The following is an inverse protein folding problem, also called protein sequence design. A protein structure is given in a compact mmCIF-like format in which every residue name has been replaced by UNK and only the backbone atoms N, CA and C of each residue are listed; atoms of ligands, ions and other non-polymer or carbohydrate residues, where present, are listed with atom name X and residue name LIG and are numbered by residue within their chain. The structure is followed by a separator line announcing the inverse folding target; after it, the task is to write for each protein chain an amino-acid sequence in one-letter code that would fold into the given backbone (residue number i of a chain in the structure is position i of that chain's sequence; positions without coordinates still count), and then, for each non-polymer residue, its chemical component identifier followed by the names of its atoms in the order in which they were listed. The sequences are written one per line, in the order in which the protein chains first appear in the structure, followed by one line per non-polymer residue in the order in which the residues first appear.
data_IF_646582300311
#
_entry.id   IF_646582300311
#
_cell.length_a   1.000
_cell.length_b   1.000
_cell.length_c   1.000
_cell.angle_alpha   90.00
_cell.angle_beta   90.00
_cell.angle_gamma   90.00
#
_symmetry.space_group_name_H-M   'P 1'
#
loop_
_entity.id
_entity.type
_entity.pdbx_description
1 polymer ?
#
# COMPACT_ATOMS: atom_id res chain seq x y z
N UNK A 1 -12.01 14.04 3.71
CA UNK A 1 -10.47 14.07 3.87
C UNK A 1 -10.53 12.90 2.27
N UNK A 2 -9.39 13.37 1.20
CA UNK A 2 -9.07 12.72 0.28
C UNK A 2 -8.61 11.40 0.29
N UNK A 3 -9.33 10.55 -0.32
CA UNK A 3 -9.45 8.80 -0.03
C UNK A 3 -8.81 8.76 -1.80
N UNK A 4 -8.14 7.28 -1.89
CA UNK A 4 -8.03 6.92 -3.15
C UNK A 4 -8.05 4.97 -2.83
N UNK A 5 -8.62 4.28 -3.23
CA UNK A 5 -8.49 2.80 -3.45
C UNK A 5 -8.38 2.34 -4.86
N UNK A 6 -7.73 1.46 -4.72
CA UNK A 6 -7.59 0.42 -5.89
C UNK A 6 -7.58 -0.82 -5.43
N UNK A 7 -7.57 -1.89 -6.23
CA UNK A 7 -7.41 -3.37 -5.90
C UNK A 7 -7.12 -3.96 -6.86
N UNK A 8 -5.92 -5.05 -6.72
CA UNK A 8 -5.05 -5.56 -7.62
C UNK A 8 -5.11 -7.18 -7.02
N UNK A 9 -5.26 -8.64 -8.02
CA UNK A 9 -4.56 -9.52 -7.86
C UNK A 9 -3.22 -10.08 -8.18
N UNK A 10 -2.96 -10.98 -7.28
CA UNK A 10 -1.29 -11.55 -7.63
C UNK A 10 -1.43 -13.08 -7.07
N UNK A 11 -0.40 -13.67 -8.16
CA UNK A 11 -0.21 -14.94 -7.84
C UNK A 11 0.52 -15.56 -6.50
N UNK A 12 -0.07 -14.73 -5.46
CA UNK A 12 0.68 -15.26 -4.50
C UNK A 12 0.03 -15.22 -3.40
N UNK A 13 0.27 -16.59 -1.79
CA UNK A 13 -0.48 -16.83 -1.00
C UNK A 13 -0.63 -15.94 -0.51
N UNK A 14 -1.57 -15.55 0.26
CA UNK A 14 -1.99 -14.69 1.37
C UNK A 14 -0.51 -14.28 2.08
N UNK A 15 -0.49 -15.47 3.04
CA UNK A 15 1.14 -15.25 3.85
C UNK A 15 2.18 -14.18 2.93
N UNK A 16 2.31 -15.12 1.47
CA UNK A 16 3.49 -14.18 0.86
C UNK A 16 3.15 -12.94 0.19
N UNK A 17 1.98 -12.50 0.06
CA UNK A 17 1.54 -10.81 -0.50
C UNK A 17 1.32 -10.43 0.88
N UNK A 18 0.73 -10.56 2.24
CA UNK A 18 0.67 -9.84 3.30
C UNK A 18 2.63 -9.61 3.73
N UNK A 19 3.71 -10.49 4.12
CA UNK A 19 4.97 -10.32 3.82
C UNK A 19 5.77 -9.63 2.90
N UNK A 20 5.69 -9.39 1.74
CA UNK A 20 5.83 -8.97 0.67
C UNK A 20 5.49 -7.61 0.95
N UNK A 21 4.17 -7.27 1.15
CA UNK A 21 3.33 -5.65 1.53
C UNK A 21 4.20 -5.29 2.78
N UNK A 22 4.14 -5.56 3.58
CA UNK A 22 4.85 -4.56 4.64
C UNK A 22 6.67 -4.60 4.29
N UNK A 23 7.13 -5.64 3.85
CA UNK A 23 8.58 -5.65 3.21
C UNK A 23 8.75 -4.35 2.38
N UNK A 24 7.85 -4.01 1.39
CA UNK A 24 7.86 -3.29 0.68
C UNK A 24 7.81 -1.64 1.23
N UNK A 25 6.80 -1.85 1.83
CA UNK A 25 6.29 -0.47 2.38
C UNK A 25 6.94 0.16 3.15
N UNK A 26 7.54 -0.87 4.42
CA UNK A 26 8.73 -0.29 5.59
C UNK A 26 10.01 -0.23 4.90
N UNK A 27 10.46 -0.84 3.46
CA UNK A 27 11.52 -0.34 2.96
C UNK A 27 11.23 1.65 2.33
N UNK A 28 10.41 1.74 2.46
CA UNK A 28 9.77 3.15 1.75
C UNK A 28 9.55 3.78 3.03
N UNK A 29 10.31 3.69 4.40
CA UNK A 29 9.61 4.66 5.62
C UNK A 29 8.48 4.72 5.85
N UNK A 30 7.59 3.27 5.29
CA UNK A 30 5.77 3.65 6.16
C UNK A 30 5.86 2.63 7.54
N UNK A 31 5.45 3.36 8.25
CA UNK A 31 5.33 2.47 9.71
C UNK A 31 4.11 1.62 10.08
N UNK A 32 3.94 0.93 9.59
CA UNK A 32 3.33 -0.13 9.98
C UNK A 32 2.63 0.11 11.95
N UNK A 33 1.23 0.00 11.50
CA UNK A 33 0.44 0.58 13.02
C UNK A 33 -0.23 -0.19 13.63
N UNK A 34 -0.83 -1.24 12.52
CA UNK A 34 -1.53 -2.36 13.12
C UNK A 34 -1.33 -3.76 12.31
N UNK A 35 -1.48 -4.95 12.53
CA UNK A 35 -1.35 -6.10 12.00
C UNK A 35 -2.11 -6.55 12.45
N UNK A 36 -3.68 -7.29 11.72
CA UNK A 36 -4.62 -8.02 11.81
C UNK A 36 -5.43 -9.44 10.66
N UNK A 37 -3.43 -9.56 10.37
CA UNK A 37 -3.49 -10.84 9.57
C UNK A 37 -4.40 -10.52 8.03
N UNK A 38 -5.35 -9.98 7.63
CA UNK A 38 -5.95 -9.71 6.56
C UNK A 38 -6.15 -8.30 6.36
N UNK A 39 -5.87 -7.61 7.37
CA UNK A 39 -5.97 -6.57 8.02
C UNK A 39 -4.87 -5.48 8.20
N UNK A 40 -3.57 -4.76 6.93
CA UNK A 40 -2.63 -4.13 7.41
C UNK A 40 -2.71 -2.35 7.88
N UNK A 41 -2.18 -1.77 8.43
CA UNK A 41 -2.37 -0.69 8.35
C UNK A 41 -1.21 0.11 8.44
N UNK A 42 -0.63 1.40 8.04
CA UNK A 42 0.38 2.01 7.70
C UNK A 42 0.39 3.43 7.63
N UNK A 43 1.53 4.58 8.45
CA UNK A 43 1.61 5.49 8.90
C UNK A 43 2.94 5.85 7.91
N UNK A 44 2.36 7.02 7.00
CA UNK A 44 3.91 7.52 6.79
C UNK A 44 3.90 9.27 6.79
N UNK A 45 4.80 9.68 7.40
CA UNK A 45 5.10 11.47 6.67
C UNK A 45 4.81 11.87 8.34
N UNK A 46 4.64 13.50 8.29
CA UNK A 46 4.20 14.39 9.91
C UNK A 46 2.99 14.96 9.31
N UNK A 47 1.91 14.93 10.12
CA UNK A 47 0.85 15.81 10.25
C UNK A 47 1.03 16.75 10.40
N UNK A 48 2.57 17.49 10.85
CA UNK A 48 2.38 19.02 10.98
C UNK A 48 3.17 19.46 9.82
N UNK A 49 4.25 19.00 9.18
CA UNK A 49 4.25 19.42 7.76
C UNK A 49 3.64 19.71 6.58
N UNK A 50 2.51 19.25 7.07
CA UNK A 50 1.28 19.17 5.59
C UNK A 50 0.64 20.76 5.24
N UNK A 51 1.59 21.53 6.30
CA UNK A 51 0.58 23.07 6.03
C UNK A 51 1.63 23.81 5.75
N UNK A 52 2.99 23.28 5.21
CA UNK A 52 3.93 24.28 4.71
C UNK A 52 4.55 23.80 3.55
N UNK A 53 4.48 22.63 3.03
CA UNK A 53 5.02 22.18 1.98
C UNK A 53 4.24 20.95 1.18
N UNK A 54 4.06 20.96 0.02
CA UNK A 54 3.34 19.67 -0.53
C UNK A 54 4.84 19.11 -1.11
N UNK A 55 4.52 18.00 -0.49
CA UNK A 55 5.37 16.85 -0.97
C UNK A 55 4.77 15.74 -0.56
N UNK A 56 4.47 14.47 -1.97
CA UNK A 56 3.86 13.77 -1.55
C UNK A 56 4.41 12.50 -0.34
N UNK A 57 6.12 12.76 -0.74
CA UNK A 57 7.03 11.81 -0.34
C UNK A 57 6.64 12.31 1.56
N UNK A 58 6.87 14.14 2.04
CA UNK A 58 6.82 14.42 3.13
C UNK A 58 5.24 14.41 4.00
N UNK A 59 4.53 14.83 2.99
CA UNK A 59 2.30 14.50 3.32
C UNK A 59 2.42 13.38 4.28
N UNK A 60 1.33 13.19 4.99
CA UNK A 60 0.78 12.78 6.43
C UNK A 60 0.03 11.71 5.38
N UNK A 61 0.57 10.18 5.42
CA UNK A 61 -0.84 9.23 4.85
C UNK A 61 -0.99 8.12 5.43
N UNK A 62 -2.08 7.43 5.57
CA UNK A 62 -3.01 6.51 6.14
C UNK A 62 -2.98 5.53 5.08
N UNK A 63 -2.23 4.71 5.37
CA UNK A 63 -2.85 3.20 4.30
C UNK A 63 -3.36 1.99 4.99
N UNK A 64 -4.06 1.46 4.27
CA UNK A 64 -5.09 0.51 4.41
C UNK A 64 -4.66 -0.71 3.55
N UNK A 65 -4.42 -1.49 3.69
CA UNK A 65 -4.40 -3.06 2.70
C UNK A 65 -5.35 -3.87 3.29
N UNK A 66 -6.04 -4.29 2.63
CA UNK A 66 -7.47 -5.49 2.85
C UNK A 66 -6.78 -6.86 1.93
N UNK A 67 -6.90 -7.83 2.48
CA UNK A 67 -6.14 -9.15 1.80
C UNK A 67 -7.62 -10.07 1.56
N UNK A 68 -7.46 -10.50 0.45
CA UNK A 68 -8.73 -11.35 0.49
C UNK A 68 -7.95 -12.44 0.03
N UNK A 69 -8.20 -13.91 0.25
CA UNK A 69 -7.19 -15.11 -0.57
C UNK A 69 -7.84 -16.18 -0.69
N UNK A 70 -7.58 -17.23 -1.15
CA UNK A 70 -8.30 -18.10 -1.35
C UNK A 70 -7.36 -19.16 -1.01
N UNK A 71 -7.66 -20.34 -0.08
CA UNK A 71 -6.94 -21.40 0.45
C UNK A 71 -6.66 -22.34 0.18
N UNK A 72 -7.21 -22.52 -1.58
CA UNK A 72 -7.27 -23.54 -2.56
C UNK A 72 -6.26 -23.20 -3.79
N UNK A 73 -6.11 -22.49 -4.07
CA UNK A 73 -5.21 -21.50 -4.70
C UNK A 73 -4.51 -20.50 -4.17
N UNK A 74 -2.98 -20.31 -4.71
CA UNK A 74 -2.38 -19.46 -3.99
C UNK A 74 -2.51 -18.16 -4.70
N UNK A 75 -3.67 -17.58 -4.99
CA UNK A 75 -4.03 -16.22 -5.18
C UNK A 75 -4.57 -15.38 -4.28
N UNK A 76 -4.27 -14.27 -4.33
CA UNK A 76 -4.65 -12.91 -3.21
C UNK A 76 -4.88 -11.85 -4.01
N UNK A 77 -6.20 -11.21 -3.33
CA UNK A 77 -6.25 -9.96 -4.10
C UNK A 77 -6.45 -8.74 -2.66
N UNK A 78 -5.86 -7.75 -2.93
CA UNK A 78 -5.27 -6.74 -2.12
C UNK A 78 -6.19 -5.75 -2.75
N UNK A 79 -6.26 -4.97 -1.51
CA UNK A 79 -6.97 -3.57 -1.86
C UNK A 79 -6.40 -2.70 -1.13
N UNK A 80 -6.23 -1.75 -1.33
CA UNK A 80 -5.15 -0.66 -1.45
C UNK A 80 -5.82 1.03 -1.36
N UNK A 81 -5.70 1.24 -0.03
CA UNK A 81 -6.55 2.61 0.26
C UNK A 81 -5.47 3.44 0.66
N UNK A 82 -5.28 4.49 0.49
CA UNK A 82 -4.10 6.11 0.70
C UNK A 82 -5.25 7.07 1.16
N UNK A 83 -4.86 7.41 2.26
CA UNK A 83 -5.63 8.61 2.94
C UNK A 83 -5.15 9.48 3.15
N UNK A 84 -5.42 10.88 2.84
CA UNK A 84 -4.52 11.91 3.24
C UNK A 84 -5.51 13.09 3.56
N UNK A 85 -4.74 14.29 4.33
CA UNK A 85 -5.20 15.25 5.24
C UNK A 85 -5.70 16.06 4.30
N UNK A 86 -6.46 16.27 3.09
CA UNK A 86 -6.78 16.95 2.19
C UNK A 86 -8.63 16.73 1.92
N UNK A 87 -8.88 17.80 1.95
CA UNK A 87 -10.34 17.32 1.64
C UNK A 87 -10.43 16.79 0.43
N UNK A 88 -9.82 17.03 -0.35
CA UNK A 88 -10.36 16.23 -2.36
C UNK A 88 -8.83 16.00 -2.38
N UNK A 89 -8.57 14.54 -3.47
CA UNK A 89 -7.03 14.21 -4.03
C UNK A 89 -6.99 15.66 -5.10
N UNK A 90 -6.12 16.16 -5.53
CA UNK A 90 -5.49 16.87 -6.48
C UNK A 90 -4.86 15.76 -7.95
N UNK A 91 -5.08 16.34 -8.72
CA UNK A 91 -4.68 15.02 -10.09
C UNK A 91 -3.52 14.33 -9.71
N UNK A 92 -1.97 15.23 -9.13
CA UNK A 92 -0.64 14.79 -8.99
C UNK A 92 -0.64 14.07 -8.08
N UNK A 93 -1.41 14.34 -6.75
CA UNK A 93 -1.34 13.50 -5.71
C UNK A 93 -2.27 12.29 -6.16
N UNK A 94 -3.07 12.09 -7.23
CA UNK A 94 -3.87 11.00 -7.26
C UNK A 94 -3.20 9.94 -7.88
N UNK A 95 -2.56 10.96 -8.88
CA UNK A 95 -0.77 9.49 -9.89
C UNK A 95 0.30 9.34 -8.73
N UNK A 96 0.37 10.62 -8.06
CA UNK A 96 1.47 9.78 -6.77
C UNK A 96 1.06 8.27 -6.24
N UNK A 97 -0.09 8.31 -5.52
CA UNK A 97 -0.80 7.21 -4.84
C UNK A 97 -0.88 5.98 -5.95
N UNK A 98 -1.04 6.37 -7.14
CA UNK A 98 -1.24 5.47 -8.31
C UNK A 98 0.14 4.69 -8.51
N UNK A 99 1.09 5.53 -8.43
CA UNK A 99 2.47 5.08 -8.53
C UNK A 99 2.90 3.93 -7.69
N UNK A 100 3.00 4.63 -6.53
CA UNK A 100 3.39 3.67 -5.35
C UNK A 100 2.10 2.08 -5.36
N UNK A 101 0.87 2.37 -5.80
CA UNK A 101 0.42 0.78 -5.41
C UNK A 101 0.65 0.12 -6.65
N UNK A 102 0.99 1.03 -8.20
CA UNK A 102 1.66 -0.42 -9.24
C UNK A 102 3.23 -0.62 -8.91
N UNK A 103 3.59 0.50 -8.12
CA UNK A 103 5.12 -0.23 -7.47
C UNK A 103 4.99 -1.64 -7.10
N UNK A 104 3.95 -1.53 -5.90
CA UNK A 104 4.07 -2.27 -5.13
C UNK A 104 3.33 -3.53 -5.61
N UNK A 105 2.44 -3.76 -6.54
CA UNK A 105 2.00 -4.79 -7.09
C UNK A 105 3.45 -5.40 -8.13
N UNK A 106 4.55 -4.30 -8.69
CA UNK A 106 5.71 -5.11 -9.83
C UNK A 106 6.47 -5.61 -8.30
N UNK A 107 6.19 -4.99 -7.60
CA UNK A 107 7.32 -5.72 -6.78
C UNK A 107 7.30 -7.10 -6.02
N UNK A 108 5.91 -7.31 -5.57
CA UNK A 108 4.88 -8.74 -5.25
C UNK A 108 4.91 -9.73 -6.34
N UNK A 109 4.49 -9.24 -7.12
CA UNK A 109 5.19 -10.31 -8.51
C UNK A 109 6.04 -10.60 -9.21
N UNK A 110 7.24 -9.69 -9.02
CA UNK A 110 8.48 -9.75 -9.60
C UNK A 110 9.69 -11.24 -8.12
N UNK A 111 8.91 -10.32 -7.11
CA UNK A 111 9.44 -11.38 -6.14
C UNK A 111 9.08 -12.84 -6.05
N UNK A 112 7.76 -12.66 -6.26
CA UNK A 112 6.83 -13.94 -6.20
C UNK A 112 7.77 -15.16 -7.17
N UNK A 113 7.52 -14.49 -8.60
CA UNK A 113 8.39 -14.79 -9.96
C UNK A 113 9.69 -15.59 -9.40
N UNK A 114 10.79 -14.77 -9.02
CA UNK A 114 11.77 -15.09 -8.41
C UNK A 114 12.38 -16.50 -7.47
N UNK A 115 10.84 -16.21 -6.51
CA UNK A 115 11.20 -17.57 -5.47
C UNK A 115 10.57 -18.75 -6.19
N UNK A 116 9.74 -18.67 -7.21
CA UNK A 116 9.27 -20.07 -7.58
C UNK A 116 9.99 -20.10 -8.92
N UNK A 117 11.24 -19.79 -9.71
CA UNK A 117 12.35 -20.09 -10.27
C UNK A 117 13.24 -20.68 -9.79
#
# INVERSE_FOLDING_TARGET
MGEYTESFTVDASMNDARELSIKYLTGFKYKLTNDQNKWLTFEKGSKRKNFYTFSFDRAYKHVVIALVGNEDVPVTTLSVSFTLPFLHLSKDETEAIKTVIRSLRKFIVITVGYRRS
#
